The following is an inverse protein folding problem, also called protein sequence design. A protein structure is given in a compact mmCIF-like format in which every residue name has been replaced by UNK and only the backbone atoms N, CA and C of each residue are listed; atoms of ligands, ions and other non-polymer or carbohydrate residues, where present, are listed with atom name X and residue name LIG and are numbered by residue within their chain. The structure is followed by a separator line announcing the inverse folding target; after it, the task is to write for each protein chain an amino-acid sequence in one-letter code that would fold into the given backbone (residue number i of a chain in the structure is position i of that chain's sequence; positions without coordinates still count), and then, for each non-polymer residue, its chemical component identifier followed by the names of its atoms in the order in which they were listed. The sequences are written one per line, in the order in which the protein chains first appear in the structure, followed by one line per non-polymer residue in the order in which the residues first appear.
data_IF_902274337256
#
_entry.id   IF_902274337256
#
_cell.length_a   1.000
_cell.length_b   1.000
_cell.length_c   1.000
_cell.angle_alpha   90.00
_cell.angle_beta   90.00
_cell.angle_gamma   90.00
#
_symmetry.space_group_name_H-M   'P 1'
#
loop_
_entity.id
_entity.type
_entity.pdbx_description
1 polymer ?
#
# COMPACT_ATOMS: atom_id res chain seq x y z
N UNK A 1 13.52 -1.79 -8.11
CA UNK A 1 11.92 -1.62 -8.46
C UNK A 1 11.10 -1.18 -7.27
N UNK A 2 9.96 -0.16 -7.73
CA UNK A 2 9.45 0.52 -6.55
C UNK A 2 7.64 0.30 -7.26
N UNK A 3 7.26 -0.34 -5.65
CA UNK A 3 5.98 -0.61 -5.87
C UNK A 3 5.05 0.67 -4.70
N UNK A 4 4.15 1.16 -5.17
CA UNK A 4 3.38 1.99 -4.32
C UNK A 4 1.91 1.39 -4.18
N UNK A 5 1.55 2.12 -2.98
CA UNK A 5 -0.04 1.64 -3.10
C UNK A 5 -0.66 -0.32 -3.21
N UNK A 6 -1.20 -0.34 -4.26
CA UNK A 6 -1.39 -0.81 -5.18
C UNK A 6 -0.31 -1.98 -5.65
N UNK A 7 0.22 -1.42 -5.92
CA UNK A 7 1.73 -1.63 -6.68
C UNK A 7 2.51 -2.17 -5.55
N UNK A 8 2.67 -1.98 -4.36
CA UNK A 8 3.27 -2.45 -2.61
C UNK A 8 2.98 -3.95 -2.74
N UNK A 9 1.69 -3.79 -2.83
CA UNK A 9 0.96 -5.60 -2.76
C UNK A 9 1.54 -6.54 -4.10
N UNK A 10 1.48 -5.76 -5.26
CA UNK A 10 2.29 -6.69 -6.40
C UNK A 10 3.67 -6.83 -6.42
N UNK A 11 3.96 -6.17 -5.36
CA UNK A 11 5.62 -5.91 -5.66
C UNK A 11 6.05 -6.92 -4.83
N UNK A 12 5.93 -7.09 -3.44
CA UNK A 12 5.82 -8.18 -2.50
C UNK A 12 5.29 -9.67 -2.88
N UNK A 13 4.36 -9.59 -3.87
CA UNK A 13 3.53 -11.16 -4.26
C UNK A 13 4.83 -11.32 -5.34
N UNK A 14 5.59 -10.13 -6.30
CA UNK A 14 5.82 -10.80 -7.59
C UNK A 14 7.34 -11.29 -6.64
N UNK A 15 8.32 -10.91 -5.17
CA UNK A 15 9.63 -11.01 -4.41
C UNK A 15 9.23 -12.43 -3.97
N UNK A 16 7.84 -12.93 -3.81
CA UNK A 16 7.21 -14.30 -2.85
C UNK A 16 7.41 -15.38 -3.66
N UNK A 17 6.78 -14.65 -5.45
CA UNK A 17 6.57 -15.96 -6.61
C UNK A 17 7.64 -16.10 -7.61
N UNK A 18 8.81 -15.24 -7.39
CA UNK A 18 9.81 -14.95 -8.42
C UNK A 18 11.23 -15.05 -7.05
N UNK A 19 11.49 -15.68 -6.09
CA UNK A 19 12.91 -15.11 -5.57
C UNK A 19 14.00 -15.10 -6.40
N UNK A 20 14.16 -15.89 -6.85
CA UNK A 20 15.64 -16.30 -8.09
C UNK A 20 15.67 -15.77 -9.16
N UNK A 21 14.46 -14.75 -9.79
CA UNK A 21 14.97 -14.35 -10.98
C UNK A 21 15.20 -12.64 -10.89
N UNK A 22 16.59 -12.86 -9.40
CA UNK A 22 16.96 -11.67 -8.91
C UNK A 22 18.07 -11.15 -9.60
N UNK A 23 17.26 -10.39 -10.82
CA UNK A 23 18.46 -9.06 -10.91
C UNK A 23 18.15 -7.99 -10.38
N UNK A 24 17.17 -8.05 -9.24
CA UNK A 24 16.68 -6.77 -8.41
C UNK A 24 17.61 -6.33 -7.51
N UNK A 25 18.22 -5.11 -8.18
CA UNK A 25 19.15 -4.95 -6.77
C UNK A 25 18.77 -4.22 -5.26
N UNK A 26 17.35 -4.21 -5.11
CA UNK A 26 16.42 -3.63 -4.02
C UNK A 26 15.04 -3.27 -4.31
N UNK A 27 14.41 -3.06 -3.15
CA UNK A 27 12.83 -2.96 -3.51
C UNK A 27 12.49 -1.70 -2.51
N UNK A 28 11.69 -0.72 -3.12
CA UNK A 28 11.28 0.20 -2.44
C UNK A 28 9.78 -0.05 -2.25
N UNK A 29 8.89 -0.17 -1.19
CA UNK A 29 7.41 -0.55 -0.95
C UNK A 29 7.06 0.86 -0.27
N UNK A 30 5.86 1.17 -0.75
CA UNK A 30 5.51 2.80 -0.89
C UNK A 30 3.90 2.47 -0.65
N UNK A 31 3.36 2.94 0.16
CA UNK A 31 2.47 3.24 0.98
C UNK A 31 1.70 1.58 1.06
N UNK A 32 2.35 1.19 2.41
CA UNK A 32 2.23 -1.15 1.95
C UNK A 32 1.36 -0.64 3.10
N UNK A 33 0.41 -1.89 3.64
CA UNK A 33 -0.58 -2.32 4.83
C UNK A 33 -0.76 -3.55 4.96
N UNK A 34 -1.06 -4.06 6.45
CA UNK A 34 -1.12 -5.29 6.44
C UNK A 34 -2.30 -5.32 6.93
N UNK A 35 -3.17 -6.70 7.09
CA UNK A 35 -4.89 -6.81 7.67
C UNK A 35 -4.97 -7.82 8.31
N UNK A 36 -5.51 -8.50 9.03
CA UNK A 36 -5.29 -10.03 9.71
C UNK A 36 -6.11 -10.83 8.70
N UNK A 37 -5.64 -12.13 8.55
CA UNK A 37 -5.88 -13.01 7.11
C UNK A 37 -7.82 -13.41 7.77
N UNK A 38 -8.32 -13.17 8.99
CA UNK A 38 -9.22 -13.62 9.09
C UNK A 38 -10.11 -12.71 8.61
N UNK A 39 -9.83 -10.99 8.97
CA UNK A 39 -10.80 -10.10 8.13
C UNK A 39 -10.59 -10.16 7.08
N UNK A 40 -9.63 -10.09 5.99
CA UNK A 40 -9.15 -10.17 4.64
C UNK A 40 -10.41 -11.60 4.04
N UNK A 41 -10.37 -12.90 4.87
CA UNK A 41 -11.22 -14.11 4.45
C UNK A 41 -12.93 -13.68 4.97
N UNK A 42 -13.46 -12.28 5.70
CA UNK A 42 -15.19 -11.88 5.64
C UNK A 42 -15.22 -11.26 4.48
N UNK A 43 -14.15 -9.97 4.12
CA UNK A 43 -14.31 -9.21 3.04
C UNK A 43 -14.26 -10.10 1.94
N UNK A 44 -13.25 -10.43 1.59
CA UNK A 44 -13.82 -11.78 0.16
C UNK A 44 -14.74 -11.90 0.39
N UNK A 45 -15.52 -13.04 1.41
CA UNK A 45 -16.74 -13.94 1.46
C UNK A 45 -17.76 -12.62 1.04
N UNK A 46 -17.64 -11.35 1.13
CA UNK A 46 -18.81 -10.51 0.97
C UNK A 46 -18.37 -9.82 -0.03
N UNK A 47 -17.38 -9.19 -0.66
CA UNK A 47 -17.06 -9.39 -2.06
C UNK A 47 -17.30 -10.24 -3.03
N UNK A 48 -17.26 -11.61 -2.94
CA UNK A 48 -17.47 -12.55 -3.99
C UNK A 48 -19.00 -12.40 -4.19
N UNK A 49 -19.81 -12.59 -3.13
CA UNK A 49 -20.99 -12.09 -2.70
C UNK A 49 -21.89 -11.04 -4.18
N UNK A 50 -20.89 -10.00 -3.95
CA UNK A 50 -21.52 -8.45 -4.71
C UNK A 50 -20.65 -9.15 -6.30
N UNK A 51 -20.41 -9.73 -6.08
CA UNK A 51 -19.24 -10.21 -8.10
C UNK A 51 -20.91 -11.24 -8.33
N UNK A 52 -21.24 -11.62 -7.69
CA UNK A 52 -22.58 -13.09 -8.09
C UNK A 52 -23.36 -12.44 -8.27
N UNK A 53 -23.60 -10.93 -7.42
CA UNK A 53 -25.02 -10.48 -8.01
C UNK A 53 -24.82 -9.05 -8.56
N UNK A 54 -23.76 -8.95 -8.90
CA UNK A 54 -23.65 -7.48 -9.90
C UNK A 54 -22.61 -7.44 -11.26
N UNK A 55 -21.69 -8.30 -10.91
CA UNK A 55 -20.97 -8.72 -12.25
C UNK A 55 -19.48 -8.81 -11.40
N UNK A 56 -18.34 -9.02 -11.71
CA UNK A 56 -16.86 -9.00 -11.61
C UNK A 56 -16.22 -7.17 -12.18
N UNK A 57 -16.93 -6.65 -13.44
CA UNK A 57 -16.10 -5.51 -13.59
C UNK A 57 -17.26 -4.88 -13.04
N UNK A 58 -18.49 -4.76 -12.29
CA UNK A 58 -19.03 -3.51 -11.76
C UNK A 58 -18.44 -3.15 -10.22
N UNK A 59 -18.71 -1.80 -10.01
CA UNK A 59 -18.88 -1.42 -8.47
C UNK A 59 -19.96 -1.40 -8.08
N UNK A 60 -20.45 -1.44 -6.27
CA UNK A 60 -21.29 -1.75 -5.76
C UNK A 60 -21.12 -0.47 -4.82
N UNK A 61 -22.16 -0.22 -3.85
CA UNK A 61 -22.09 0.66 -3.12
C UNK A 61 -21.44 0.23 -1.97
N UNK A 62 -21.73 -1.32 -1.65
CA UNK A 62 -21.16 -1.95 -0.34
C UNK A 62 -19.36 -2.04 -0.78
N UNK A 63 -19.16 -2.40 -1.86
CA UNK A 63 -17.35 -2.68 -2.40
C UNK A 63 -17.06 -1.17 -1.76
N UNK A 64 -17.40 -0.56 -2.63
CA UNK A 64 -16.82 1.21 -2.56
C UNK A 64 -16.80 1.60 -0.67
N UNK A 65 -17.88 1.67 -0.24
CA UNK A 65 -17.81 1.40 1.34
C UNK A 65 -16.36 0.74 1.87
N UNK A 66 -16.35 -0.64 1.67
CA UNK A 66 -15.43 -1.18 1.84
C UNK A 66 -14.02 -1.29 1.70
N UNK A 67 -13.78 -0.67 0.70
CA UNK A 67 -12.74 -0.61 -0.08
C UNK A 67 -11.84 0.92 0.76
N UNK A 68 -13.17 2.17 -0.18
CA UNK A 68 -11.95 3.62 0.74
C UNK A 68 -13.15 4.07 1.43
N UNK A 69 -14.36 4.06 1.75
CA UNK A 69 -15.26 4.72 2.39
C UNK A 69 -15.07 4.66 3.85
N UNK A 70 -13.54 4.19 4.57
CA UNK A 70 -13.64 4.41 6.30
C UNK A 70 -11.98 5.11 6.40
N UNK A 71 -11.24 5.45 5.28
CA UNK A 71 -10.40 5.73 5.17
C UNK A 71 -9.79 7.90 5.79
N UNK A 72 -11.35 7.96 4.91
CA UNK A 72 -11.60 9.61 5.57
C UNK A 72 -12.09 9.85 6.60
N UNK A 73 -12.46 8.66 7.33
CA UNK A 73 -13.26 9.30 8.67
C UNK A 73 -12.52 10.15 9.87
N UNK A 74 -11.02 9.44 9.78
CA UNK A 74 -9.68 10.30 10.35
C UNK A 74 -9.55 11.73 10.15
N UNK A 75 -10.12 11.93 8.71
CA UNK A 75 -9.66 13.25 8.34
C UNK A 75 -10.71 14.50 8.36
N UNK A 76 -11.79 13.80 9.32
CA UNK A 76 -13.11 14.77 9.52
C UNK A 76 -12.87 16.17 10.17
N UNK A 77 -12.94 17.25 9.81
CA UNK A 77 -14.40 17.50 8.69
C UNK A 77 -13.88 17.54 7.00
N UNK A 78 -13.97 16.47 6.51
CA UNK A 78 -13.87 16.10 5.12
C UNK A 78 -14.13 17.52 4.31
N UNK A 79 -12.69 17.93 3.38
CA UNK A 79 -13.16 18.60 2.66
C UNK A 79 -13.76 17.85 0.95
N UNK A 80 -13.10 16.48 0.90
CA UNK A 80 -13.18 15.33 -0.85
C UNK A 80 -13.27 14.19 -0.02
N UNK A 81 -13.89 13.58 -0.77
CA UNK A 81 -14.17 12.02 -0.49
C UNK A 81 -12.75 11.25 -0.56
N UNK A 82 -11.22 11.73 -0.88
CA UNK A 82 -10.24 11.79 -1.25
C UNK A 82 -9.58 11.95 -0.27
N UNK A 83 -9.42 12.86 1.30
CA UNK A 83 -7.97 13.71 1.82
C UNK A 83 -7.42 12.77 2.64
N UNK A 84 -7.31 11.65 2.57
CA UNK A 84 -7.01 10.40 3.13
C UNK A 84 -5.73 10.15 2.08
N UNK A 85 -5.64 10.82 0.87
CA UNK A 85 -4.56 10.26 -0.17
C UNK A 85 -3.53 11.18 0.37
N UNK A 86 -4.08 12.73 0.41
CA UNK A 86 -2.81 13.78 0.34
C UNK A 86 -3.26 15.03 1.25
N UNK A 87 -2.67 15.37 1.95
CA UNK A 87 -2.71 16.58 2.59
C UNK A 87 -2.73 17.91 1.92
N UNK A 88 -1.88 18.22 0.75
CA UNK A 88 -1.94 19.03 0.14
C UNK A 88 -3.17 18.99 -0.95
N UNK A 89 -3.77 20.52 -0.27
CA UNK A 89 -4.76 20.71 -1.48
C UNK A 89 -5.45 20.24 -2.55
N UNK A 90 -3.74 21.27 -3.12
CA UNK A 90 -3.55 21.50 -4.30
C UNK A 90 -3.23 19.98 -5.61
N UNK A 91 -2.53 19.59 -4.89
CA UNK A 91 -2.22 18.20 -5.51
C UNK A 91 -3.80 17.12 -5.66
N UNK A 92 -4.21 17.26 -4.41
CA UNK A 92 -5.69 16.24 -4.35
C UNK A 92 -6.48 16.70 -5.42
N UNK A 93 -6.41 18.39 -5.29
CA UNK A 93 -7.68 18.90 -6.57
C UNK A 93 -6.72 18.27 -8.07
N UNK A 94 -5.33 18.59 -8.34
CA UNK A 94 -5.26 17.86 -9.42
C UNK A 94 -5.62 16.30 -9.84
N UNK A 95 -5.57 15.51 -8.84
CA UNK A 95 -5.83 13.92 -8.71
C UNK A 95 -7.05 14.07 -9.05
N UNK A 96 -7.88 14.96 -8.44
CA UNK A 96 -9.60 14.44 -8.48
C UNK A 96 -9.74 15.02 -9.64
N UNK A 97 -9.21 15.88 -10.40
CA UNK A 97 -9.42 16.71 -11.72
C UNK A 97 -9.11 15.93 -13.17
N UNK A 98 -7.82 14.85 -13.19
CA UNK A 98 -7.90 14.04 -13.89
C UNK A 98 -8.45 13.14 -14.08
N UNK A 99 -8.77 12.93 -15.79
CA UNK A 99 -9.88 12.27 -16.29
C UNK A 99 -9.62 10.81 -16.58
N UNK A 100 -8.02 10.82 -15.83
CA UNK A 100 -7.57 9.22 -15.97
C UNK A 100 -7.47 8.41 -14.81
N UNK A 101 -7.80 8.86 -13.44
CA UNK A 101 -8.07 8.91 -12.09
C UNK A 101 -9.28 8.23 -12.16
N UNK A 102 -9.17 6.59 -11.57
CA UNK A 102 -10.78 6.18 -11.41
C UNK A 102 -11.14 5.62 -9.97
N UNK A 103 -11.94 6.82 -9.90
CA UNK A 103 -12.52 7.08 -8.58
C UNK A 103 -13.40 5.70 -8.44
N UNK A 104 -13.67 4.56 -8.61
CA UNK A 104 -14.41 3.84 -8.15
C UNK A 104 -13.20 2.00 -8.87
N UNK A 105 -13.08 1.51 -7.53
CA UNK A 105 -12.89 -0.26 -8.05
C UNK A 105 -13.66 -0.90 -8.35
N UNK A 106 -13.60 -1.63 -9.08
CA UNK A 106 -14.62 -3.01 -9.81
C UNK A 106 -14.42 -3.87 -8.70
N UNK A 107 -15.45 -4.75 -8.44
CA UNK A 107 -15.75 -5.59 -7.39
C UNK A 107 -14.50 -6.96 -7.61
N UNK A 108 -14.13 -6.84 -8.93
CA UNK A 108 -13.53 -7.97 -9.14
C UNK A 108 -11.62 -7.83 -8.72
N UNK A 109 -11.49 -6.26 -8.87
CA UNK A 109 -10.17 -5.60 -8.88
C UNK A 109 -10.21 -5.52 -7.12
N UNK A 110 -11.31 -5.28 -6.25
CA UNK A 110 -11.11 -5.12 -5.35
C UNK A 110 -10.79 -6.89 -4.54
N UNK A 111 -11.61 -7.64 -5.03
CA UNK A 111 -11.50 -9.13 -4.83
C UNK A 111 -9.58 -9.49 -4.70
N UNK A 112 -9.14 -9.16 -6.03
CA UNK A 112 -7.93 -9.36 -6.74
C UNK A 112 -7.19 -8.82 -5.39
N UNK A 113 -6.99 -7.66 -5.36
CA UNK A 113 -6.28 -6.50 -3.91
C UNK A 113 -6.30 -7.38 -2.45
N UNK A 114 -7.54 -8.28 -2.15
CA UNK A 114 -7.24 -8.85 -1.07
C UNK A 114 -7.06 -10.38 -1.45
N UNK A 115 -7.28 -10.77 -1.89
CA UNK A 115 -6.37 -11.70 -2.19
C UNK A 115 -4.87 -11.68 -2.02
N UNK A 116 -4.32 -10.69 -2.85
CA UNK A 116 -3.06 -10.44 -2.83
C UNK A 116 -2.86 -10.04 -1.42
N UNK A 117 -3.26 -9.17 -0.44
CA UNK A 117 -3.13 -8.76 0.52
C UNK A 117 -3.07 -9.78 1.51
N UNK A 118 -4.05 -10.50 1.34
CA UNK A 118 -4.02 -12.21 2.08
C UNK A 118 -3.11 -13.08 1.93
N UNK A 119 -2.21 -13.22 0.73
CA UNK A 119 -0.99 -13.84 0.16
C UNK A 119 0.13 -13.14 1.29
N UNK A 120 0.29 -12.01 0.83
CA UNK A 120 1.21 -11.32 1.17
C UNK A 120 1.10 -10.63 2.82
N UNK A 121 -0.01 -11.32 3.33
CA UNK A 121 0.19 -11.31 4.84
C UNK A 121 0.19 -12.55 5.47
N UNK A 122 0.73 -13.63 4.32
CA UNK A 122 0.68 -14.70 5.57
C UNK A 122 1.87 -15.28 6.54
N UNK A 123 2.33 -16.06 7.00
CA UNK A 123 3.29 -16.50 8.11
C UNK A 123 4.45 -16.81 7.47
N UNK A 124 3.95 -17.14 5.72
CA UNK A 124 5.26 -17.48 4.99
C UNK A 124 5.77 -16.58 3.79
N UNK A 125 4.89 -15.39 3.63
CA UNK A 125 5.59 -14.32 2.58
C UNK A 125 7.02 -14.31 2.44
N UNK A 126 7.60 -14.46 3.60
CA UNK A 126 8.92 -13.79 2.82
C UNK A 126 10.11 -15.36 2.66
N UNK A 127 9.03 -16.14 3.41
CA UNK A 127 10.15 -17.65 2.80
C UNK A 127 10.51 -17.70 1.46
N UNK A 128 11.87 -18.24 1.45
CA UNK A 128 12.41 -17.73 -0.06
C UNK A 128 12.98 -16.32 -0.67
N UNK A 129 12.58 -15.62 0.29
CA UNK A 129 13.34 -14.34 -0.36
C UNK A 129 14.73 -13.99 -0.11
N UNK A 130 15.55 -13.55 -0.93
CA UNK A 130 16.98 -13.11 -0.62
C UNK A 130 17.39 -12.56 0.49
N UNK A 131 17.92 -12.88 1.95
CA UNK A 131 17.54 -12.37 2.81
C UNK A 131 18.44 -10.76 3.41
N UNK A 132 19.28 -10.93 1.62
CA UNK A 132 20.60 -9.91 1.43
C UNK A 132 20.05 -9.01 0.92
N UNK A 133 18.67 -9.09 0.10
CA UNK A 133 17.77 -8.04 -0.81
C UNK A 133 17.46 -6.90 -0.20
N UNK A 134 18.17 -5.94 -0.21
CA UNK A 134 17.80 -4.15 0.43
C UNK A 134 16.34 -3.93 -0.09
N UNK A 135 15.74 -3.62 0.73
CA UNK A 135 14.56 -3.01 1.15
C UNK A 135 14.19 -1.75 1.55
N UNK A 136 13.55 -1.28 1.36
CA UNK A 136 12.96 0.19 1.78
C UNK A 136 11.46 0.58 2.11
N UNK A 137 10.74 0.46 3.19
CA UNK A 137 9.57 0.49 3.75
C UNK A 137 9.50 1.80 4.05
N UNK A 138 8.56 2.57 3.21
CA UNK A 138 8.30 3.83 3.04
C UNK A 138 6.63 4.06 3.42
N UNK A 139 6.30 4.95 4.59
CA UNK A 139 4.65 5.23 4.46
C UNK A 139 4.85 6.45 5.15
N UNK A 140 2.79 7.06 4.93
CA UNK A 140 2.73 8.23 5.90
C UNK A 140 2.55 8.11 7.40
N UNK A 141 2.86 8.61 8.37
CA UNK A 141 2.53 8.16 9.42
C UNK A 141 1.21 8.42 9.64
N UNK A 142 -0.13 9.24 9.06
CA UNK A 142 -0.99 9.19 9.01
C UNK A 142 -1.61 8.51 7.56
N UNK A 143 -1.18 8.08 7.16
CA UNK A 143 -1.54 7.03 5.98
C UNK A 143 -2.36 5.89 6.56
N UNK A 144 -4.05 5.61 6.39
CA UNK A 144 -4.70 4.67 6.87
C UNK A 144 -4.93 3.28 6.04
N UNK A 145 -4.19 3.38 5.21
CA UNK A 145 -3.56 1.97 4.30
C UNK A 145 -2.89 1.05 5.47
N UNK A 146 -1.75 2.17 5.95
CA UNK A 146 -0.58 1.50 6.85
C UNK A 146 -0.90 0.89 8.10
N UNK A 147 -2.88 1.47 8.69
CA UNK A 147 -2.72 1.64 9.74
C UNK A 147 -2.01 2.47 10.73
N UNK A 148 -2.07 3.89 10.40
CA UNK A 148 -0.92 5.35 10.98
C UNK A 148 0.00 4.75 10.78
N UNK A 149 1.13 3.46 10.15
CA UNK A 149 2.20 3.50 10.36
C UNK A 149 2.64 1.93 11.18
N UNK A 150 1.17 1.17 11.61
CA UNK A 150 1.10 0.27 12.56
C UNK A 150 1.75 -1.13 11.55
N UNK A 151 0.89 -1.09 10.40
CA UNK A 151 0.50 -1.95 9.39
C UNK A 151 2.22 -2.53 9.03
N UNK A 152 3.04 -1.02 8.63
CA UNK A 152 4.08 -1.18 7.89
C UNK A 152 4.96 -1.61 9.00
N UNK A 153 5.04 -1.18 10.17
CA UNK A 153 6.04 -1.57 11.26
C UNK A 153 5.31 -3.16 11.60
N UNK A 154 4.66 -3.51 11.51
CA UNK A 154 4.11 -5.22 11.60
C UNK A 154 5.07 -5.72 10.38
N UNK A 155 5.28 -5.11 9.02
CA UNK A 155 5.36 -5.87 7.98
C UNK A 155 7.15 -6.11 8.50
N UNK A 156 8.16 -4.70 8.64
CA UNK A 156 9.13 -4.30 9.25
C UNK A 156 9.49 -5.84 10.21
N UNK A 157 8.97 -5.66 11.28
CA UNK A 157 9.28 -6.63 12.34
C UNK A 157 9.15 -8.40 12.13
N UNK A 158 8.00 -8.25 10.83
CA UNK A 158 8.18 -9.77 10.40
C UNK A 158 9.17 -10.32 9.57
N UNK A 159 9.79 -8.85 8.66
CA UNK A 159 10.68 -9.41 8.38
C UNK A 159 12.33 -9.60 8.58
N UNK A 160 12.16 -8.42 9.81
CA UNK A 160 13.28 -9.20 10.47
C UNK A 160 13.37 -10.50 11.13
N UNK A 161 12.31 -10.51 11.60
CA UNK A 161 12.43 -12.49 12.25
C UNK A 161 12.25 -13.28 11.22
N UNK A 162 12.08 -13.20 10.14
CA UNK A 162 12.60 -13.98 8.59
C UNK A 162 13.99 -14.34 8.37
N UNK A 163 14.54 -12.94 9.46
CA UNK A 163 15.96 -12.81 9.07
C UNK A 163 17.11 -11.84 7.90
N UNK A 164 15.53 -11.45 7.08
CA UNK A 164 16.49 -10.46 6.42
C UNK A 164 17.10 -9.06 6.77
N UNK A 165 17.98 -8.89 6.55
CA UNK A 165 19.30 -8.34 7.07
C UNK A 165 19.40 -6.60 6.61
N UNK A 166 18.83 -6.35 5.33
CA UNK A 166 18.79 -4.82 4.56
C UNK A 166 17.55 -4.65 4.82
N UNK A 167 17.12 -4.22 5.68
CA UNK A 167 15.34 -4.00 5.82
C UNK A 167 15.51 -2.40 6.55
N UNK A 168 15.39 -1.31 5.44
CA UNK A 168 14.95 -0.03 6.49
C UNK A 168 13.77 0.59 6.06
N UNK A 169 12.97 1.17 7.41
CA UNK A 169 11.81 1.30 7.53
C UNK A 169 11.97 2.87 8.10
N UNK A 170 10.80 3.99 6.96
CA UNK A 170 10.73 5.58 7.36
C UNK A 170 9.48 5.38 7.03
N UNK A 171 8.88 6.31 8.47
CA UNK A 171 7.60 7.16 8.71
C UNK A 171 7.58 8.23 8.40
N UNK A 172 6.70 8.92 7.86
CA UNK A 172 7.36 10.06 7.47
C UNK A 172 5.88 10.61 8.63
N UNK A 173 5.98 11.75 9.42
CA UNK A 173 5.49 12.33 10.54
C UNK A 173 4.02 13.19 9.35
N UNK A 174 3.19 13.13 9.37
CA UNK A 174 2.06 14.31 9.06
C UNK A 174 1.53 14.16 7.76
N UNK A 175 2.28 12.89 6.83
CA UNK A 175 1.91 12.58 5.51
C UNK A 175 0.92 12.09 5.94
N UNK A 176 -0.15 11.48 4.74
CA UNK A 176 -1.05 10.78 4.15
C UNK A 176 -0.30 9.67 3.27
N UNK A 177 -1.30 8.99 2.22
CA UNK A 177 -0.78 7.82 1.78
C UNK A 177 -0.07 8.41 0.48
N UNK A 178 -0.17 9.28 -0.32
CA UNK A 178 0.50 9.77 -1.72
C UNK A 178 1.91 10.65 -1.21
N UNK A 179 2.62 9.97 -0.50
CA UNK A 179 4.33 10.49 -0.06
C UNK A 179 4.82 11.99 -0.80
N UNK A 180 4.80 11.31 -2.33
CA UNK A 180 5.45 12.20 -3.45
C UNK A 180 4.65 13.58 -3.79
N UNK A 181 3.70 13.60 -3.34
CA UNK A 181 2.75 15.14 -3.66
C UNK A 181 2.44 15.61 -2.24
N UNK A 182 2.57 15.09 -1.28
CA UNK A 182 2.84 15.73 0.15
C UNK A 182 3.63 16.92 0.20
N UNK A 183 3.30 18.24 -0.81
CA UNK A 183 4.42 18.85 -0.61
C UNK A 183 4.37 20.00 0.67
N UNK A 184 3.46 19.35 1.35
CA UNK A 184 3.57 20.77 2.19
C UNK A 184 3.79 19.94 3.47
N UNK A 185 4.20 18.48 3.58
CA UNK A 185 4.42 17.68 4.43
C UNK A 185 5.87 17.33 4.14
N UNK A 186 6.73 17.24 3.34
CA UNK A 186 8.19 17.33 3.14
C UNK A 186 8.20 15.98 2.10
N UNK A 187 7.22 16.32 0.45
CA UNK A 187 7.46 15.24 -0.50
C UNK A 187 8.81 15.24 -0.71
N UNK A 188 9.81 16.39 -0.97
CA UNK A 188 11.10 16.76 -1.38
C UNK A 188 11.86 15.54 -0.57
N UNK A 189 11.92 15.97 0.98
CA UNK A 189 12.46 15.07 1.60
C UNK A 189 12.25 13.40 1.35
N UNK A 190 10.88 13.17 0.93
CA UNK A 190 10.67 11.82 0.35
C UNK A 190 11.13 11.58 -0.60
N UNK A 191 11.67 12.09 -1.29
CA UNK A 191 12.52 11.59 -2.75
C UNK A 191 13.84 11.81 -2.27
N UNK A 192 14.42 12.75 -1.51
CA UNK A 192 15.87 12.37 -1.34
C UNK A 192 15.77 11.34 -0.47
N UNK A 193 15.15 10.85 0.18
CA UNK A 193 15.30 9.52 1.38
C UNK A 193 15.29 8.84 0.36
N UNK A 194 14.52 8.48 -0.67
CA UNK A 194 14.51 7.34 -2.38
C UNK A 194 15.88 7.45 -2.64
N UNK A 195 16.31 8.75 -3.40
CA UNK A 195 17.65 8.74 -3.71
C UNK A 195 18.83 8.59 -2.92
N UNK A 196 18.78 8.94 -1.76
CA UNK A 196 19.99 8.60 -0.44
C UNK A 196 19.84 7.23 -0.77
N UNK A 197 18.73 6.20 -0.78
CA UNK A 197 18.93 4.90 -0.49
C UNK A 197 19.49 4.46 -1.73
N UNK A 198 18.83 4.31 -2.72
CA UNK A 198 18.84 4.15 -4.30
C UNK A 198 20.76 4.05 -4.17
N UNK A 199 20.92 5.42 -4.19
CA UNK A 199 22.79 5.75 -4.19
C UNK A 199 23.45 4.90 -3.16
N UNK A 200 23.09 4.47 -2.04
CA UNK A 200 23.46 3.51 -1.52
C UNK A 200 23.80 1.66 -1.51
N UNK A 201 22.85 1.80 -2.41
CA UNK A 201 22.84 0.40 -2.89
C UNK A 201 23.75 0.27 -4.22
N UNK A 202 24.46 1.25 -4.49
CA UNK A 202 25.42 0.80 -5.71
C UNK A 202 27.04 1.09 -5.46
#
# INVERSE_FOLDING_TARGET
MLGFSLGSFLLREYLTRYPDEGEIAGAIIMGTGHQPGWLLSIMMGIVKGQIKKAGFDKTTDLVRQLSFGTYNQKFKPNRTAADWLCADETELDKYLADPLVRKDISSGLFWELLGSMKRTGSAFEYDGWDTSLPILLISGQDDPVGDAGKGVQAIYNRMKKTGMENVTLKLFPGARHDLLHEEANGAETVRHCIADWIASQG
#
